data_IF_405442973481
#
_entry.id   IF_405442973481
#
_cell.length_a   1.000
_cell.length_b   1.000
_cell.length_c   1.000
_cell.angle_alpha   90.00
_cell.angle_beta   90.00
_cell.angle_gamma   90.00
#
_symmetry.space_group_name_H-M   'P 1'
#
loop_
_entity.id
_entity.type
_entity.pdbx_description
1 polymer ?
#
# COMPACT_ATOMS: atom_id res chain seq x y z
N UNK A 1 -7.44 -4.02 2.62
CA UNK A 1 -7.43 -2.52 2.79
C UNK A 1 -7.43 -2.84 4.23
N UNK A 2 -9.01 -1.62 4.34
CA UNK A 2 -9.42 -1.98 5.87
C UNK A 2 -9.68 -2.60 7.09
N UNK A 3 -9.64 -4.17 6.45
CA UNK A 3 -9.84 -5.34 7.14
C UNK A 3 -8.40 -5.57 7.80
N UNK A 4 -7.82 -5.77 6.75
CA UNK A 4 -6.38 -6.06 7.00
C UNK A 4 -5.58 -5.56 7.73
N UNK A 5 -5.77 -3.74 7.84
CA UNK A 5 -4.68 -2.71 8.94
C UNK A 5 -5.23 -2.71 10.08
N UNK A 6 -6.74 -3.22 9.96
CA UNK A 6 -7.50 -3.69 11.43
C UNK A 6 -7.12 -4.74 12.19
N UNK A 7 -6.77 -6.02 11.28
CA UNK A 7 -6.13 -7.44 11.96
C UNK A 7 -4.59 -6.94 12.02
N UNK A 8 -3.83 -6.19 11.39
CA UNK A 8 -2.32 -5.84 11.81
C UNK A 8 -2.34 -4.96 12.60
N UNK A 9 -2.89 -4.33 12.80
CA UNK A 9 -2.95 -2.99 14.58
C UNK A 9 -2.75 -4.10 15.61
N UNK A 10 -4.22 -5.29 15.97
CA UNK A 10 -4.66 -5.74 16.50
C UNK A 10 -3.89 -7.24 16.47
N UNK A 11 -2.65 -7.77 15.08
CA UNK A 11 -2.09 -8.89 15.59
C UNK A 11 -0.49 -7.67 15.92
N UNK A 12 -0.17 -6.84 16.35
CA UNK A 12 0.75 -6.10 16.29
C UNK A 12 1.60 -6.57 14.71
N UNK A 13 1.19 -6.83 13.65
CA UNK A 13 1.99 -7.41 12.76
C UNK A 13 2.22 -6.30 11.71
N UNK A 14 3.45 -6.26 11.69
CA UNK A 14 4.28 -5.01 10.28
C UNK A 14 4.21 -5.51 9.02
N UNK A 15 4.13 -6.89 8.54
CA UNK A 15 3.96 -7.25 7.36
C UNK A 15 3.14 -6.99 6.99
N UNK A 16 1.65 -7.20 7.42
CA UNK A 16 0.46 -7.27 7.14
C UNK A 16 0.20 -5.90 6.94
N UNK A 17 0.48 -4.58 7.52
CA UNK A 17 0.73 -3.45 7.33
C UNK A 17 1.51 -2.82 6.13
N UNK A 18 2.31 -3.40 6.21
CA UNK A 18 3.36 -3.47 4.76
C UNK A 18 2.51 -3.50 3.41
N UNK A 19 1.66 -4.99 3.57
CA UNK A 19 0.63 -4.76 2.42
C UNK A 19 -0.42 -4.42 2.07
N UNK A 20 -0.74 -3.29 3.09
CA UNK A 20 -1.61 -2.56 2.61
C UNK A 20 -0.89 -1.33 2.35
N UNK A 21 0.32 -1.13 2.44
CA UNK A 21 1.09 0.29 1.90
C UNK A 21 0.73 -0.23 0.63
N UNK A 22 1.29 -1.34 0.08
CA UNK A 22 1.53 -2.37 -1.10
C UNK A 22 0.28 -1.75 -2.21
N UNK A 23 -0.52 -2.27 -1.26
CA UNK A 23 -2.27 -2.40 -2.11
C UNK A 23 -2.33 -1.01 -2.84
N UNK A 24 -2.01 0.20 -1.65
CA UNK A 24 -2.63 1.38 -1.90
C UNK A 24 -1.72 1.54 -3.36
N UNK A 25 -0.64 1.52 -3.86
CA UNK A 25 -0.67 1.79 -5.10
C UNK A 25 -1.50 0.99 -5.87
N UNK A 26 -2.09 -0.30 -6.20
CA UNK A 26 -3.11 -0.51 -7.08
C UNK A 26 -4.57 0.23 -7.30
N UNK A 27 -4.52 0.93 -6.42
CA UNK A 27 -6.26 1.44 -5.74
C UNK A 27 -5.53 2.69 -6.90
N UNK A 28 -4.88 3.48 -6.21
CA UNK A 28 -4.36 4.67 -7.28
C UNK A 28 -4.54 4.24 -8.38
N UNK A 29 -3.66 3.51 -9.29
CA UNK A 29 -3.66 2.99 -10.38
C UNK A 29 -5.12 2.55 -11.26
N UNK A 30 -5.80 1.68 -11.11
CA UNK A 30 -7.29 1.55 -10.84
C UNK A 30 -7.89 2.77 -10.91
N UNK A 31 -7.86 4.13 -9.92
CA UNK A 31 -8.36 5.29 -9.98
C UNK A 31 -8.62 6.29 -11.04
N UNK A 32 -7.00 6.04 -11.67
CA UNK A 32 -6.14 7.08 -12.63
C UNK A 32 -6.85 6.18 -14.10
N UNK A 33 -6.78 4.69 -14.12
CA UNK A 33 -7.77 4.01 -15.30
C UNK A 33 -8.99 4.10 -15.62
N UNK A 34 -9.84 4.17 -14.41
CA UNK A 34 -11.38 4.64 -14.12
C UNK A 34 -11.32 5.97 -14.87
N UNK A 35 -10.65 7.06 -14.48
CA UNK A 35 -10.84 8.04 -14.31
C UNK A 35 -10.04 8.69 -16.04
N UNK A 36 -9.28 8.47 -16.51
CA UNK A 36 -8.99 8.20 -18.13
C UNK A 36 -10.13 8.02 -18.93
N UNK A 37 -10.59 6.32 -18.49
CA UNK A 37 -11.34 6.07 -19.72
C UNK A 37 -12.78 6.57 -19.16
N UNK A 38 -12.82 7.43 -18.35
CA UNK A 38 -14.53 8.37 -18.38
C UNK A 38 -14.57 9.46 -18.77
N UNK A 39 -13.31 10.15 -19.01
CA UNK A 39 -12.77 11.52 -19.39
C UNK A 39 -13.16 11.03 -21.03
N UNK A 40 -12.40 10.06 -21.65
CA UNK A 40 -12.07 9.87 -22.95
C UNK A 40 -13.61 9.33 -23.38
N UNK A 41 -14.95 9.02 -22.68
CA UNK A 41 -15.72 8.30 -23.12
C UNK A 41 -16.09 8.11 -24.31
N UNK A 42 -15.31 7.00 -25.04
CA UNK A 42 -15.39 5.91 -26.62
C UNK A 42 -16.96 5.66 -26.52
N UNK A 43 -17.30 5.36 -25.54
CA UNK A 43 -18.84 3.96 -25.85
C UNK A 43 -19.82 5.40 -25.83
N UNK A 44 -19.31 6.69 -25.28
CA UNK A 44 -20.35 8.07 -25.74
C UNK A 44 -21.46 7.64 -24.50
N UNK A 45 -21.16 7.03 -23.32
CA UNK A 45 -22.18 6.83 -21.99
C UNK A 45 -22.73 8.00 -21.86
N UNK A 46 -23.98 8.55 -21.15
CA UNK A 46 -24.11 9.97 -21.06
C UNK A 46 -23.54 10.78 -19.65
N UNK A 47 -22.91 11.59 -19.70
CA UNK A 47 -21.85 12.49 -18.98
C UNK A 47 -22.29 12.43 -17.74
N UNK A 48 -23.41 12.14 -17.55
CA UNK A 48 -23.78 12.13 -15.62
C UNK A 48 -23.48 11.15 -15.70
N UNK A 49 -23.48 9.95 -15.78
CA UNK A 49 -23.39 8.68 -15.35
C UNK A 49 -21.58 8.98 -15.23
N UNK A 50 -21.14 8.81 -16.37
CA UNK A 50 -19.58 9.00 -16.46
C UNK A 50 -18.85 9.91 -15.23
N UNK A 51 -19.50 10.83 -14.30
CA UNK A 51 -19.14 12.13 -13.38
C UNK A 51 -19.31 11.52 -11.89
N UNK A 52 -20.65 10.34 -11.76
CA UNK A 52 -20.71 9.45 -11.20
C UNK A 52 -19.91 8.50 -10.86
N UNK A 53 -19.35 7.93 -11.70
CA UNK A 53 -18.23 7.15 -11.72
C UNK A 53 -17.25 7.40 -11.35
N UNK A 54 -16.90 8.79 -11.58
CA UNK A 54 -15.42 9.22 -11.42
C UNK A 54 -15.40 9.53 -9.83
N UNK A 55 -16.42 10.40 -9.38
CA UNK A 55 -16.83 10.71 -7.86
C UNK A 55 -16.72 9.59 -7.18
N UNK A 56 -17.20 8.27 -7.33
CA UNK A 56 -17.15 6.91 -6.65
C UNK A 56 -15.86 6.71 -6.55
N UNK A 57 -15.17 6.50 -7.61
CA UNK A 57 -13.93 6.11 -7.60
C UNK A 57 -12.69 6.78 -6.76
N UNK A 58 -13.20 8.18 -6.74
CA UNK A 58 -12.60 9.01 -5.75
C UNK A 58 -12.76 9.05 -4.48
N UNK A 59 -13.99 8.59 -4.23
CA UNK A 59 -14.16 8.47 -2.64
C UNK A 59 -13.68 6.91 -1.87
N UNK A 60 -13.45 6.12 -3.10
CA UNK A 60 -12.71 4.86 -2.90
C UNK A 60 -11.75 4.86 -2.74
N UNK A 61 -10.75 5.82 -3.19
CA UNK A 61 -9.52 6.06 -3.09
C UNK A 61 -9.61 6.67 -1.91
N UNK A 62 -9.82 8.04 -1.00
CA UNK A 62 -10.02 8.29 -0.11
C UNK A 62 -9.67 7.41 0.74
N UNK A 63 -10.65 6.65 0.82
CA UNK A 63 -10.97 5.62 2.04
C UNK A 63 -9.81 4.49 2.09
N UNK A 64 -9.35 4.13 0.86
CA UNK A 64 -7.94 3.37 0.89
C UNK A 64 -6.61 4.36 1.55
N UNK A 65 -6.81 5.95 1.14
CA UNK A 65 -5.61 6.56 1.77
C UNK A 65 -5.80 6.78 3.32
N UNK A 66 -6.79 6.77 3.83
CA UNK A 66 -7.25 6.65 5.33
C UNK A 66 -6.86 5.45 5.70
N UNK A 67 -7.02 4.07 4.98
CA UNK A 67 -6.46 2.91 5.49
C UNK A 67 -4.70 2.47 5.42
N UNK A 68 -4.42 2.99 4.23
CA UNK A 68 -2.83 3.69 4.37
C UNK A 68 -2.31 4.02 5.16
N UNK A 69 -2.50 5.78 5.62
CA UNK A 69 -2.20 6.00 6.68
C UNK A 69 -2.18 5.46 8.01
N UNK A 70 -3.47 4.91 8.43
CA UNK A 70 -3.33 4.03 9.82
C UNK A 70 -2.29 2.83 9.53
N UNK A 71 -2.05 1.84 8.34
CA UNK A 71 -0.90 1.48 7.99
C UNK A 71 0.63 1.69 8.19
N UNK A 72 0.50 3.21 7.80
CA UNK A 72 1.92 3.73 8.45
C UNK A 72 1.60 4.06 9.87
N UNK A 73 0.92 4.06 10.29
CA UNK A 73 0.92 4.25 12.17
C UNK A 73 1.12 3.13 12.92
N UNK A 74 0.49 2.10 12.31
CA UNK A 74 0.59 0.51 12.61
C UNK A 74 2.01 0.21 12.83
N UNK A 75 3.01 0.35 11.21
CA UNK A 75 4.50 0.50 11.25
C UNK A 75 5.17 1.22 12.67
N UNK A 76 4.49 2.41 12.75
CA UNK A 76 5.57 3.29 13.74
C UNK A 76 5.26 3.12 15.06
N UNK A 77 4.27 2.65 15.47
CA UNK A 77 3.67 2.19 16.72
C UNK A 77 4.48 0.89 17.39
N UNK A 78 4.67 -0.18 15.70
CA UNK A 78 4.80 -1.39 16.23
C UNK A 78 6.24 -1.56 16.30
N UNK A 79 7.21 -0.93 15.61
CA UNK A 79 8.38 -0.43 14.83
C UNK A 79 9.79 0.09 15.76
N UNK A 80 8.78 1.23 16.08
CA UNK A 80 9.29 2.68 16.70
C UNK A 80 9.91 3.05 15.79
N UNK A 81 9.88 3.14 14.57
CA UNK A 81 10.80 3.40 13.51
C UNK A 81 9.87 4.57 12.55
N UNK A 82 10.05 5.03 11.50
CA UNK A 82 9.55 5.55 10.57
C UNK A 82 8.89 4.66 9.51
N UNK A 83 8.11 4.77 8.72
CA UNK A 83 7.32 3.75 7.60
C UNK A 83 8.27 3.79 7.17
N UNK A 84 9.28 4.87 6.32
CA UNK A 84 10.38 4.64 5.53
C UNK A 84 11.73 3.78 5.91
N UNK A 85 12.03 3.92 7.19
CA UNK A 85 12.98 2.96 7.65
C UNK A 85 12.39 1.37 7.93
N UNK A 86 10.93 1.60 7.74
CA UNK A 86 10.69 0.23 8.11
C UNK A 86 10.48 -0.88 6.61
N UNK A 87 10.39 -0.09 5.81
CA UNK A 87 10.49 -0.15 4.30
C UNK A 87 11.50 -0.98 4.15
N UNK A 88 12.61 0.23 4.37
CA UNK A 88 14.06 -0.22 3.91
C UNK A 88 14.80 -1.26 4.37
N UNK A 89 14.35 -1.78 5.49
CA UNK A 89 14.63 -3.07 6.07
C UNK A 89 13.77 -4.43 5.41
N UNK A 90 12.44 -4.39 5.03
CA UNK A 90 12.11 -5.64 3.99
C UNK A 90 12.22 -5.06 3.02
N UNK A 91 12.55 -4.52 2.07
CA UNK A 91 12.91 -3.94 0.83
C UNK A 91 14.58 -4.18 0.16
N UNK A 92 15.28 -4.92 1.50
CA UNK A 92 16.69 -5.23 0.80
C UNK A 92 17.18 -5.68 -0.30
N UNK A 93 18.04 -5.18 -0.94
CA UNK A 93 18.61 -5.29 -2.21
C UNK A 93 18.48 -6.73 -2.58
N UNK A 94 19.15 -7.87 -3.79
CA UNK A 94 19.20 -8.92 -3.27
C UNK A 94 21.05 -9.10 -2.62
N UNK A 95 21.90 -8.16 -3.07
CA UNK A 95 23.22 -7.73 -2.73
C UNK A 95 23.19 -7.69 -0.90
N UNK A 96 22.65 -7.10 -0.75
CA UNK A 96 22.30 -6.50 1.30
C UNK A 96 21.91 -8.25 1.87
N UNK A 97 21.48 -8.69 0.86
CA UNK A 97 20.62 -10.10 1.51
C UNK A 97 21.85 -11.20 1.26
N UNK A 98 22.59 -11.08 0.78
CA UNK A 98 23.84 -11.81 0.14
C UNK A 98 25.06 -12.03 1.02
N UNK A 99 24.94 -10.56 1.12
CA UNK A 99 25.88 -10.17 2.56
C UNK A 99 25.60 -10.33 3.87
N UNK A 100 24.82 -9.91 3.96
CA UNK A 100 24.01 -10.45 5.63
C UNK A 100 23.84 -11.95 5.57
N UNK A 101 23.35 -12.99 4.71
CA UNK A 101 23.65 -14.43 4.45
C UNK A 101 25.34 -14.33 4.98
N UNK A 102 26.09 -14.33 3.89
CA UNK A 102 27.47 -14.68 4.07
C UNK A 102 27.97 -14.53 5.55
N UNK A 103 27.73 -13.39 6.25
CA UNK A 103 27.85 -12.41 7.65
C UNK A 103 26.92 -13.62 8.98
N UNK A 104 26.52 -14.09 8.31
CA UNK A 104 25.15 -14.99 9.69
C UNK A 104 26.43 -16.46 9.21
N UNK A 105 27.20 -16.89 8.09
CA UNK A 105 27.69 -18.14 7.76
C UNK A 105 28.93 -18.13 8.73
N UNK A 106 29.21 -17.48 9.02
CA UNK A 106 30.98 -17.17 9.55
C UNK A 106 30.64 -17.05 10.87
N UNK A 107 29.51 -16.47 11.79
CA UNK A 107 29.38 -16.64 13.06
C UNK A 107 28.78 -18.36 13.89
N UNK A 108 29.06 -18.68 12.84
CA UNK A 108 28.40 -20.62 12.79
C UNK A 108 29.80 -21.39 13.00
N UNK A 109 30.67 -21.06 12.97
CA UNK A 109 32.23 -21.97 12.18
C UNK A 109 33.23 -21.53 13.92
#
# INVERSE_FOLDING_TARGET
MLADVAAAFSGRDIKKAIEVLRADAEMDRLRNLIFLRHIENPENVPRHASLQVIFMTQSLERAGDHAKNLAEEVCHVVSGHTVRHVLMTYDKPIEQLFLDWLRNREEHQ
#
